data_IF_379525837819
#
_entry.id   IF_379525837819
#
_cell.length_a   1.000
_cell.length_b   1.000
_cell.length_c   1.000
_cell.angle_alpha   90.00
_cell.angle_beta   90.00
_cell.angle_gamma   90.00
#
_symmetry.space_group_name_H-M   'P 1'
#
loop_
_entity.id
_entity.type
_entity.pdbx_description
1 polymer ?
#
# COMPACT_ATOMS: atom_id res chain seq x y z
N UNK A 1 10.37 -24.50 8.01
CA UNK A 1 10.52 -23.69 6.98
C UNK A 1 9.63 -22.37 6.60
N UNK A 2 10.87 -21.38 6.69
CA UNK A 2 10.12 -19.69 6.49
C UNK A 2 9.17 -19.99 5.16
N UNK A 3 8.08 -19.28 5.54
CA UNK A 3 7.29 -19.51 4.43
C UNK A 3 7.72 -18.01 3.62
N UNK A 4 8.38 -17.55 2.65
CA UNK A 4 8.31 -16.47 1.70
C UNK A 4 6.84 -15.83 1.66
N UNK A 5 6.69 -14.82 1.62
CA UNK A 5 5.42 -13.68 0.98
C UNK A 5 5.38 -14.38 -0.42
N UNK A 6 3.45 -13.93 -1.04
CA UNK A 6 3.86 -14.41 -2.38
C UNK A 6 4.51 -13.78 -3.60
N UNK A 7 4.56 -12.43 -3.35
CA UNK A 7 5.24 -11.58 -3.82
C UNK A 7 7.23 -12.12 -4.39
N UNK A 8 7.96 -12.42 -2.91
CA UNK A 8 9.00 -13.37 -3.36
C UNK A 8 8.92 -14.23 -4.49
N UNK A 9 8.01 -15.11 -4.15
CA UNK A 9 8.25 -16.12 -5.38
C UNK A 9 8.22 -16.06 -7.04
N UNK A 10 6.63 -14.99 -6.66
CA UNK A 10 6.35 -14.42 -8.25
C UNK A 10 8.08 -13.73 -8.79
N UNK A 11 8.91 -13.29 -8.18
CA UNK A 11 9.83 -12.42 -8.84
C UNK A 11 11.05 -13.04 -9.13
N UNK A 12 11.52 -14.45 -8.12
CA UNK A 12 12.34 -15.03 -8.35
C UNK A 12 12.02 -16.27 -9.80
N UNK A 13 10.90 -16.26 -10.21
CA UNK A 13 9.92 -17.01 -11.75
C UNK A 13 10.52 -16.16 -12.68
N UNK A 14 10.46 -15.02 -12.42
CA UNK A 14 10.55 -13.84 -13.55
C UNK A 14 11.92 -13.52 -13.84
N UNK A 15 12.88 -13.53 -12.70
CA UNK A 15 14.53 -13.24 -13.05
C UNK A 15 14.16 -11.11 -13.22
N UNK A 16 13.61 -10.99 -12.43
CA UNK A 16 13.36 -9.72 -12.06
C UNK A 16 13.74 -9.05 -10.49
N UNK A 17 14.68 -8.11 -10.60
CA UNK A 17 14.88 -7.59 -9.66
C UNK A 17 13.71 -7.15 -8.47
N UNK A 18 12.94 -7.27 -7.83
CA UNK A 18 12.06 -7.17 -6.94
C UNK A 18 12.72 -6.84 -5.56
N UNK A 19 12.06 -6.13 -4.54
CA UNK A 19 12.16 -6.01 -3.28
C UNK A 19 10.77 -5.39 -2.79
N UNK A 20 10.64 -6.85 -2.07
CA UNK A 20 9.39 -6.46 -0.89
C UNK A 20 9.22 -5.97 -0.24
N UNK A 21 8.25 -4.99 -0.68
CA UNK A 21 8.00 -3.63 0.78
C UNK A 21 8.22 -4.42 2.67
N UNK A 22 7.78 -6.09 2.25
CA UNK A 22 7.01 -6.24 3.71
C UNK A 22 8.70 -6.47 4.22
N UNK A 23 9.48 -7.07 3.74
CA UNK A 23 11.12 -7.13 3.76
C UNK A 23 11.83 -6.19 4.21
N UNK A 24 11.77 -4.97 3.86
CA UNK A 24 11.70 -3.28 4.28
C UNK A 24 11.10 -2.86 5.91
N UNK A 25 9.90 -3.06 6.23
CA UNK A 25 8.90 -2.99 7.33
C UNK A 25 9.07 -3.82 8.59
N UNK A 26 9.49 -5.01 8.45
CA UNK A 26 9.06 -5.82 9.35
C UNK A 26 10.50 -6.47 9.78
N UNK A 27 10.96 -6.63 10.96
CA UNK A 27 12.06 -7.58 11.07
C UNK A 27 11.74 -8.99 10.65
N UNK A 28 12.50 -9.75 10.67
CA UNK A 28 12.36 -11.16 10.28
C UNK A 28 12.32 -12.23 11.73
N UNK A 29 10.88 -11.93 12.14
CA UNK A 29 10.63 -12.20 13.61
C UNK A 29 9.80 -13.66 13.32
N UNK A 30 10.12 -14.84 14.22
CA UNK A 30 8.68 -16.06 14.78
C UNK A 30 7.74 -15.62 15.58
N UNK A 31 6.60 -15.73 15.48
CA UNK A 31 6.11 -15.43 14.31
C UNK A 31 5.66 -13.91 12.96
N UNK A 32 5.86 -14.10 11.73
CA UNK A 32 6.22 -12.84 11.17
C UNK A 32 4.76 -11.78 11.55
N UNK A 33 5.60 -10.40 10.89
CA UNK A 33 4.86 -9.39 11.32
C UNK A 33 4.40 -8.79 12.64
N UNK A 34 5.62 -9.07 13.84
CA UNK A 34 5.57 -9.05 14.82
C UNK A 34 6.02 -7.62 15.66
N UNK A 35 6.82 -7.42 14.91
CA UNK A 35 7.63 -6.27 14.99
C UNK A 35 8.18 -5.31 13.87
N UNK A 36 7.62 -3.84 14.06
CA UNK A 36 7.96 -3.38 12.93
C UNK A 36 9.59 -2.86 13.03
N UNK A 37 9.85 -2.70 11.99
CA UNK A 37 11.35 -2.36 12.01
C UNK A 37 11.30 -0.42 12.24
N UNK A 38 12.39 0.32 13.19
CA UNK A 38 12.16 1.42 13.40
C UNK A 38 12.80 2.35 12.06
N UNK A 39 12.10 3.22 12.16
CA UNK A 39 12.36 4.51 10.63
C UNK A 39 13.69 4.86 10.17
N UNK A 40 14.38 4.35 10.92
CA UNK A 40 16.23 4.73 10.35
C UNK A 40 16.53 3.16 10.16
N UNK A 41 16.19 2.41 10.67
CA UNK A 41 16.73 1.03 9.85
C UNK A 41 16.00 0.85 8.58
N UNK A 42 14.65 1.34 8.35
CA UNK A 42 13.76 1.15 7.07
C UNK A 42 14.44 2.04 5.61
N UNK A 43 14.40 2.83 6.39
CA UNK A 43 15.40 4.19 5.16
C UNK A 43 16.90 3.56 4.85
N UNK A 44 17.59 2.72 5.80
CA UNK A 44 18.82 2.30 5.38
C UNK A 44 18.71 1.48 4.56
N UNK A 45 17.60 0.74 4.61
CA UNK A 45 17.62 -0.55 4.03
C UNK A 45 16.92 0.14 2.42
N UNK A 46 16.08 0.86 2.16
CA UNK A 46 15.67 1.38 1.16
C UNK A 46 16.89 1.85 0.37
N UNK A 47 17.83 2.89 1.25
CA UNK A 47 18.92 3.31 0.09
C UNK A 47 19.65 1.81 -0.20
N UNK A 48 20.16 1.18 0.68
CA UNK A 48 21.00 0.01 -0.13
C UNK A 48 20.11 -0.86 -1.33
N UNK A 49 19.07 -1.51 -1.08
CA UNK A 49 18.30 -2.04 -1.74
C UNK A 49 17.88 -1.60 -3.03
N UNK A 50 17.86 -0.20 -3.13
CA UNK A 50 17.52 1.05 -4.58
C UNK A 50 18.88 1.48 -4.38
N UNK A 51 19.82 1.68 -4.80
CA UNK A 51 20.83 2.70 -4.95
C UNK A 51 20.47 3.74 -5.61
N UNK A 52 19.70 3.46 -7.24
CA UNK A 52 19.37 4.33 -8.19
C UNK A 52 18.53 5.57 -7.68
N UNK A 53 17.67 5.18 -6.58
CA UNK A 53 16.35 5.99 -5.98
C UNK A 53 17.06 7.03 -4.78
N UNK A 54 18.21 7.08 -4.51
CA UNK A 54 19.00 7.53 -3.37
C UNK A 54 19.60 9.19 -3.54
N UNK A 55 19.39 9.71 -4.82
CA UNK A 55 19.91 11.42 -5.63
C UNK A 55 18.81 12.14 -6.19
N UNK A 56 17.39 11.74 -5.36
CA UNK A 56 16.59 13.11 -5.01
C UNK A 56 16.01 13.25 -4.07
N UNK A 57 17.00 14.40 -3.43
CA UNK A 57 16.34 15.16 -2.21
C UNK A 57 15.31 15.67 -2.87
N UNK A 58 13.96 15.43 -2.44
CA UNK A 58 12.68 16.19 -2.81
C UNK A 58 12.46 17.42 -2.23
N UNK A 59 13.29 18.39 -2.56
CA UNK A 59 13.23 19.68 -1.91
C UNK A 59 12.04 20.53 -1.94
N UNK A 60 11.32 20.07 -3.35
CA UNK A 60 10.74 21.35 -4.12
C UNK A 60 9.20 20.45 -4.04
N UNK A 61 8.75 19.17 -3.51
CA UNK A 61 7.27 18.31 -3.65
C UNK A 61 7.21 18.10 -2.07
N UNK A 62 7.17 18.23 -1.36
CA UNK A 62 7.11 17.43 0.20
C UNK A 62 5.68 17.91 0.49
N UNK A 63 5.71 19.77 0.17
CA UNK A 63 4.49 19.89 0.79
C UNK A 63 3.34 19.80 -0.61
N UNK A 64 3.95 20.30 -1.45
CA UNK A 64 2.98 19.55 -2.66
C UNK A 64 1.73 18.49 -2.99
N UNK A 65 3.05 17.45 -2.38
CA UNK A 65 2.14 15.85 -2.07
C UNK A 65 1.52 16.29 -0.74
N UNK A 66 1.88 16.52 0.42
CA UNK A 66 0.87 16.53 1.60
C UNK A 66 -0.39 17.51 0.87
N UNK A 67 -0.64 18.86 0.70
CA UNK A 67 -1.28 19.45 -0.38
C UNK A 67 -2.44 18.78 -1.17
N UNK A 68 -1.78 18.19 -2.42
CA UNK A 68 -2.39 17.61 -3.15
C UNK A 68 -3.16 16.10 -2.77
N UNK A 69 -2.70 15.36 -1.18
CA UNK A 69 -3.23 14.62 -0.76
C UNK A 69 -4.24 14.88 0.66
N UNK A 70 -4.43 15.94 1.07
CA UNK A 70 -5.54 16.66 1.69
C UNK A 70 -6.72 17.21 0.87
N UNK A 71 -6.01 17.47 -0.07
CA UNK A 71 -7.36 17.68 -0.97
C UNK A 71 -7.86 16.37 -1.41
N UNK A 72 -7.49 15.39 -1.54
CA UNK A 72 -7.97 14.49 -1.58
C UNK A 72 -9.45 14.04 -1.24
N UNK A 73 -9.96 14.20 0.11
CA UNK A 73 -11.43 14.70 0.65
C UNK A 73 -12.23 15.32 0.26
N UNK A 74 -11.50 16.72 -0.04
CA UNK A 74 -12.44 17.52 -0.12
C UNK A 74 -12.36 18.49 -1.28
N UNK A 75 -11.56 18.14 -2.56
CA UNK A 75 -11.35 18.34 -4.04
C UNK A 75 -12.74 17.97 -4.84
N UNK A 76 -13.34 18.73 -5.72
CA UNK A 76 -14.70 18.18 -6.85
C UNK A 76 -14.06 16.80 -7.83
N UNK A 77 -15.03 16.92 -8.22
CA UNK A 77 -15.10 15.77 -9.25
C UNK A 77 -13.97 15.94 -10.48
N UNK A 78 -13.49 17.12 -10.82
CA UNK A 78 -12.71 17.48 -11.82
C UNK A 78 -11.44 17.51 -11.31
N UNK A 79 -11.16 16.57 -10.10
CA UNK A 79 -9.75 16.35 -10.01
C UNK A 79 -9.49 14.60 -9.34
N UNK A 80 -8.96 14.41 -9.03
CA UNK A 80 -8.51 12.63 -8.28
C UNK A 80 -9.07 12.96 -7.14
N UNK A 81 -10.27 12.81 -6.38
CA UNK A 81 -10.84 13.40 -5.13
C UNK A 81 -11.93 12.22 -4.55
N UNK A 82 -11.95 12.27 -3.79
CA UNK A 82 -12.99 11.11 -3.22
C UNK A 82 -14.50 11.34 -3.67
N UNK A 83 -15.14 12.54 -3.74
CA UNK A 83 -15.92 12.87 -4.71
C UNK A 83 -16.08 12.50 -5.84
N UNK A 84 -15.21 12.63 -6.84
CA UNK A 84 -15.14 12.03 -7.80
C UNK A 84 -15.09 10.58 -8.46
N UNK A 85 -14.87 9.74 -7.15
CA UNK A 85 -15.14 8.10 -7.12
C UNK A 85 -16.16 7.92 -6.73
N UNK A 86 -16.90 8.78 -5.36
CA UNK A 86 -18.18 8.43 -5.35
C UNK A 86 -19.23 8.66 -6.49
N UNK A 87 -19.16 9.58 -7.22
CA UNK A 87 -19.69 9.49 -8.30
C UNK A 87 -19.69 8.45 -9.61
N UNK A 88 -18.44 8.57 -9.86
CA UNK A 88 -18.43 7.06 -10.85
C UNK A 88 -18.65 5.68 -10.09
N UNK A 89 -18.63 5.30 -9.08
CA UNK A 89 -19.00 4.20 -8.18
C UNK A 89 -20.57 4.61 -8.37
N UNK A 90 -21.32 5.65 -8.38
CA UNK A 90 -22.88 5.50 -8.95
C UNK A 90 -22.97 5.09 -9.90
N UNK A 91 -21.91 5.40 -10.69
CA UNK A 91 -22.43 4.93 -12.40
C UNK A 91 -22.21 3.39 -12.58
N UNK A 92 -21.44 2.57 -11.31
CA UNK A 92 -21.14 1.22 -11.74
C UNK A 92 -23.03 0.02 -11.89
N UNK A 93 -23.24 -0.47 -13.37
CA UNK A 93 -24.27 -1.46 -12.42
C UNK A 93 -24.00 -2.38 -12.41
N UNK A 94 -22.76 -2.74 -11.92
CA UNK A 94 -22.65 -4.39 -11.14
C UNK A 94 -22.47 -3.95 -9.61
N UNK A 95 -22.79 -4.81 -8.67
CA UNK A 95 -22.93 -4.57 -7.26
C UNK A 95 -21.39 -4.28 -6.70
N UNK A 96 -21.31 -3.12 -5.95
CA UNK A 96 -19.96 -2.58 -5.55
C UNK A 96 -20.21 -3.08 -3.66
N UNK A 97 -19.20 -3.76 -3.17
CA UNK A 97 -19.13 -4.00 -2.00
C UNK A 97 -18.16 -2.31 -1.76
N UNK A 98 -18.43 -2.05 -0.32
CA UNK A 98 -18.31 -0.96 0.66
C UNK A 98 -17.11 -1.94 2.16
N UNK A 99 -16.22 -1.42 1.70
CA UNK A 99 -15.13 -2.13 2.89
C UNK A 99 -14.34 -1.27 3.56
N UNK A 100 -14.71 -0.71 4.90
CA UNK A 100 -14.26 -0.02 5.78
C UNK A 100 -12.52 -0.57 6.74
N UNK A 101 -11.92 0.51 6.18
CA UNK A 101 -10.72 0.28 6.90
C UNK A 101 -10.72 -0.10 8.12
N UNK A 102 -11.50 0.63 9.36
CA UNK A 102 -11.84 0.92 10.86
C UNK A 102 -12.49 -0.30 10.98
N UNK A 103 -12.68 -1.25 10.08
CA UNK A 103 -13.62 -2.32 10.58
C UNK A 103 -12.34 -3.56 10.57
N UNK A 104 -12.27 -4.23 12.20
CA UNK A 104 -11.51 -5.56 12.14
C UNK A 104 -11.43 -6.30 11.33
N UNK A 105 -9.73 -7.04 10.73
CA UNK A 105 -9.34 -7.75 9.25
C UNK A 105 -10.52 -8.59 9.38
N UNK A 106 -10.57 -9.37 10.41
CA UNK A 106 -11.58 -10.63 9.84
C UNK A 106 -12.89 -10.21 9.59
N UNK A 107 -13.58 -9.51 9.87
CA UNK A 107 -15.16 -8.63 9.06
C UNK A 107 -15.38 -8.22 8.29
N UNK A 108 -14.05 -7.47 7.79
CA UNK A 108 -13.85 -6.96 6.22
C UNK A 108 -13.37 -8.57 5.29
N UNK A 109 -12.93 -9.32 5.76
CA UNK A 109 -12.45 -10.57 4.77
C UNK A 109 -14.12 -11.46 4.48
N UNK A 110 -14.59 -11.73 5.79
CA UNK A 110 -15.72 -12.34 5.89
C UNK A 110 -17.04 -11.78 4.92
N UNK A 111 -17.09 -10.03 5.07
CA UNK A 111 -17.79 -9.12 3.82
C UNK A 111 -17.63 -9.59 2.42
N UNK A 112 -16.34 -9.63 2.40
CA UNK A 112 -15.53 -9.92 1.11
C UNK A 112 -16.35 -11.57 0.38
N UNK A 113 -15.95 -12.28 1.47
CA UNK A 113 -16.84 -14.08 0.90
C UNK A 113 -18.12 -13.80 1.03
N UNK A 114 -18.70 -13.14 1.66
CA UNK A 114 -20.14 -12.68 1.65
C UNK A 114 -20.73 -12.56 0.02
N UNK A 115 -20.08 -11.31 0.07
CA UNK A 115 -20.31 -10.85 -1.59
C UNK A 115 -19.59 -11.91 -3.24
N UNK A 116 -19.00 -12.66 -2.76
CA UNK A 116 -18.90 -13.32 -3.87
C UNK A 116 -18.88 -14.77 -3.64
N UNK A 117 -19.90 -14.94 -3.13
CA UNK A 117 -21.21 -16.10 -3.17
C UNK A 117 -22.51 -15.84 -3.81
#
# INVERSE_FOLDING_TARGET
MPRASSAATAGTCLAIPHSDSDAIDWLPTDPPFTTARLLGARQGLLIITCPHRGRRRHRSGERSILTWAAAYDTAGPEQRSRVGHEAWLALQTTPVLRLDSATPLMDSVAAVQAALR
#
